data_IF_899007107508
#
_entry.id   IF_899007107508
#
_cell.length_a   1.000
_cell.length_b   1.000
_cell.length_c   1.000
_cell.angle_alpha   90.00
_cell.angle_beta   90.00
_cell.angle_gamma   90.00
#
_symmetry.space_group_name_H-M   'P 1'
#
loop_
_entity.id
_entity.type
_entity.pdbx_description
1 polymer ?
#
# COMPACT_ATOMS: atom_id res chain seq x y z
N UNK A 1 -72.38 -13.58 13.49
CA UNK A 1 -71.24 -14.26 14.19
C UNK A 1 -70.41 -13.72 12.80
N UNK A 2 -69.69 -12.51 13.29
CA UNK A 2 -69.07 -11.93 12.95
C UNK A 2 -67.56 -12.46 12.96
N UNK A 3 -66.61 -12.64 11.79
CA UNK A 3 -65.62 -13.15 11.57
C UNK A 3 -65.01 -11.94 10.97
N UNK A 4 -64.38 -11.56 11.77
CA UNK A 4 -63.19 -10.46 12.29
C UNK A 4 -61.85 -10.93 12.41
N UNK A 5 -61.22 -11.35 11.90
CA UNK A 5 -60.08 -11.90 12.84
C UNK A 5 -58.67 -12.25 11.85
N UNK A 6 -58.73 -11.76 10.40
CA UNK A 6 -57.64 -12.41 9.52
C UNK A 6 -56.31 -11.68 9.65
N UNK A 7 -56.69 -9.76 10.12
CA UNK A 7 -54.99 -9.09 9.54
C UNK A 7 -54.20 -9.39 11.51
N UNK A 8 -54.12 -10.23 12.40
CA UNK A 8 -53.70 -9.97 13.52
C UNK A 8 -52.42 -11.69 13.36
N UNK A 9 -52.61 -12.31 12.31
CA UNK A 9 -51.62 -13.82 12.25
C UNK A 9 -50.55 -12.70 11.44
N UNK A 10 -50.68 -12.68 9.94
CA UNK A 10 -49.81 -11.84 9.59
C UNK A 10 -48.72 -10.99 10.17
N UNK A 11 -49.29 -9.65 10.77
CA UNK A 11 -48.44 -8.81 11.45
C UNK A 11 -47.68 -9.34 12.51
N UNK A 12 -48.01 -10.05 13.14
CA UNK A 12 -47.85 -11.08 14.41
C UNK A 12 -46.37 -11.65 14.06
N UNK A 13 -46.09 -12.25 12.88
CA UNK A 13 -45.10 -13.37 12.30
C UNK A 13 -43.99 -11.86 11.34
N UNK A 14 -44.62 -11.40 11.09
CA UNK A 14 -43.91 -10.00 10.53
C UNK A 14 -43.10 -9.70 11.40
N UNK A 15 -43.85 -9.32 12.70
CA UNK A 15 -42.94 -8.56 13.94
C UNK A 15 -42.13 -9.69 14.67
N UNK A 16 -42.18 -11.34 14.57
CA UNK A 16 -41.21 -11.73 15.07
C UNK A 16 -40.16 -12.15 14.48
N UNK A 17 -40.34 -12.03 12.93
CA UNK A 17 -39.59 -11.92 11.76
C UNK A 17 -38.38 -11.10 12.28
N UNK A 18 -39.25 -9.96 12.16
CA UNK A 18 -38.12 -8.33 12.58
C UNK A 18 -37.42 -8.34 13.76
N UNK A 19 -37.89 -8.98 14.86
CA UNK A 19 -36.82 -9.29 15.89
C UNK A 19 -36.47 -9.83 16.36
N UNK A 20 -36.41 -11.27 15.60
CA UNK A 20 -35.68 -12.15 15.41
C UNK A 20 -33.67 -11.50 14.45
N UNK A 21 -34.50 -10.53 13.58
CA UNK A 21 -33.48 -9.95 12.70
C UNK A 21 -32.80 -8.93 13.47
N UNK A 22 -33.59 -8.48 14.25
CA UNK A 22 -33.04 -7.34 15.37
C UNK A 22 -31.97 -7.88 16.27
N UNK A 23 -32.16 -9.06 16.76
CA UNK A 23 -31.54 -9.93 17.82
C UNK A 23 -30.05 -10.26 17.40
N UNK A 24 -30.13 -11.21 15.34
CA UNK A 24 -29.06 -11.38 15.15
C UNK A 24 -28.47 -10.39 14.85
N UNK A 25 -28.46 -9.16 14.03
CA UNK A 25 -28.04 -7.82 13.33
C UNK A 25 -27.00 -7.32 14.62
N UNK A 26 -27.76 -7.29 15.77
CA UNK A 26 -27.21 -6.62 17.05
C UNK A 26 -25.70 -7.52 17.19
N UNK A 27 -26.21 -8.84 17.65
CA UNK A 27 -25.14 -10.13 17.60
C UNK A 27 -23.82 -9.85 17.54
N UNK A 28 -24.20 -10.02 15.56
CA UNK A 28 -23.40 -9.19 14.57
C UNK A 28 -22.69 -8.62 14.68
N UNK A 29 -23.04 -7.08 15.06
CA UNK A 29 -22.14 -6.00 15.40
C UNK A 29 -21.78 -5.57 16.63
N UNK A 30 -22.37 -6.33 17.70
CA UNK A 30 -21.18 -6.16 19.20
C UNK A 30 -20.17 -6.98 18.55
N UNK A 31 -20.23 -8.79 17.89
CA UNK A 31 -18.90 -9.11 17.52
C UNK A 31 -18.34 -8.71 16.75
N UNK A 32 -18.46 -7.85 15.60
CA UNK A 32 -17.73 -6.46 14.89
C UNK A 32 -16.87 -5.76 15.90
N UNK A 33 -17.42 -5.44 16.82
CA UNK A 33 -17.09 -3.98 17.84
C UNK A 33 -15.82 -4.27 18.23
N UNK A 34 -16.25 -6.38 18.92
CA UNK A 34 -15.08 -6.98 20.00
C UNK A 34 -13.97 -6.88 18.69
N UNK A 35 -13.97 -7.48 17.47
CA UNK A 35 -12.57 -7.48 16.76
C UNK A 35 -11.85 -6.68 16.28
N UNK A 36 -13.20 -5.23 16.42
CA UNK A 36 -12.30 -4.01 16.28
C UNK A 36 -11.22 -4.15 17.45
N UNK A 37 -11.28 -4.29 18.80
CA UNK A 37 -10.61 -3.74 20.36
C UNK A 37 -9.70 -5.38 20.11
N UNK A 38 -10.08 -6.60 19.61
CA UNK A 38 -8.99 -7.74 19.73
C UNK A 38 -8.10 -7.68 18.84
N UNK A 39 -8.09 -6.50 17.41
CA UNK A 39 -6.95 -7.37 16.29
C UNK A 39 -6.42 -5.74 16.35
N UNK A 40 -5.34 -6.25 17.03
CA UNK A 40 -3.56 -5.40 16.55
C UNK A 40 -2.76 -5.80 15.36
N UNK A 41 -3.62 -7.04 14.69
CA UNK A 41 -2.75 -7.31 13.25
C UNK A 41 -4.37 -7.93 12.02
N UNK A 42 -4.84 -6.50 11.61
CA UNK A 42 -5.25 -6.74 10.20
C UNK A 42 -6.33 -7.41 10.17
N UNK A 43 -7.59 -6.46 10.22
CA UNK A 43 -9.39 -6.91 9.90
C UNK A 43 -9.81 -7.40 8.34
N UNK A 44 -8.70 -8.73 8.23
CA UNK A 44 -9.17 -9.59 6.69
C UNK A 44 -10.69 -9.87 7.12
N UNK A 45 -10.82 -10.16 8.07
CA UNK A 45 -12.20 -11.47 8.37
C UNK A 45 -13.73 -10.25 8.60
N UNK A 46 -12.97 -9.25 8.85
CA UNK A 46 -14.36 -8.22 9.11
C UNK A 46 -15.41 -7.74 7.98
N UNK A 47 -15.20 -7.47 6.91
CA UNK A 47 -15.93 -7.15 5.66
C UNK A 47 -17.01 -7.58 5.00
N UNK A 48 -16.87 -8.72 5.04
CA UNK A 48 -18.33 -9.89 5.04
C UNK A 48 -19.27 -9.88 5.98
N UNK A 49 -18.43 -9.92 7.39
CA UNK A 49 -19.67 -9.63 8.74
C UNK A 49 -20.42 -8.13 8.38
N UNK A 50 -19.70 -7.07 8.32
CA UNK A 50 -20.48 -5.80 8.33
C UNK A 50 -20.93 -5.60 7.08
N UNK A 51 -20.92 -6.52 5.64
CA UNK A 51 -22.19 -6.79 4.70
C UNK A 51 -23.14 -7.29 5.18
N UNK A 52 -22.97 -8.55 5.60
CA UNK A 52 -24.34 -8.99 6.20
C UNK A 52 -25.09 -8.43 7.15
N UNK A 53 -24.66 -7.67 8.30
CA UNK A 53 -25.52 -6.91 9.30
C UNK A 53 -25.72 -5.71 8.47
N UNK A 54 -25.31 -4.98 7.47
CA UNK A 54 -25.97 -3.83 6.84
C UNK A 54 -27.07 -4.17 5.99
N UNK A 55 -27.07 -5.67 5.06
CA UNK A 55 -28.11 -6.11 4.45
C UNK A 55 -29.42 -6.57 5.56
N UNK A 56 -28.61 -6.90 6.86
CA UNK A 56 -30.08 -7.58 7.75
C UNK A 56 -30.87 -5.79 8.66
N UNK A 57 -30.26 -5.04 8.53
CA UNK A 57 -30.32 -3.97 8.71
C UNK A 57 -31.93 -3.46 7.60
N UNK A 58 -31.03 -3.56 6.78
CA UNK A 58 -32.21 -3.02 5.16
C UNK A 58 -33.20 -4.25 4.96
N UNK A 59 -32.91 -5.21 5.66
CA UNK A 59 -34.52 -6.01 5.68
C UNK A 59 -35.17 -6.27 7.17
N UNK A 60 -34.81 -5.25 7.98
CA UNK A 60 -35.65 -5.21 9.19
C UNK A 60 -36.19 -3.86 8.53
N UNK A 61 -35.71 -2.56 7.95
CA UNK A 61 -36.58 -1.66 7.54
C UNK A 61 -37.34 -1.86 6.70
N UNK A 62 -37.61 -3.09 5.41
CA UNK A 62 -38.05 -3.21 4.73
C UNK A 62 -39.57 -3.99 4.89
N UNK A 63 -38.94 -5.10 6.32
CA UNK A 63 -40.18 -5.32 7.34
C UNK A 63 -40.94 -4.64 8.23
N UNK A 64 -40.96 -3.45 8.51
CA UNK A 64 -40.96 -2.24 9.41
C UNK A 64 -42.12 -1.51 8.56
N UNK A 65 -41.71 -0.71 7.19
CA UNK A 65 -42.12 -0.12 5.81
C UNK A 65 -43.45 -1.40 5.68
N UNK A 66 -43.73 -3.20 5.56
CA UNK A 66 -44.44 -3.80 5.21
C UNK A 66 -45.43 -3.96 6.38
N UNK A 67 -45.16 -4.10 7.76
CA UNK A 67 -46.11 -3.66 8.65
C UNK A 67 -46.89 -2.77 8.67
N UNK A 68 -46.04 -1.64 8.51
CA UNK A 68 -46.73 -0.26 8.06
C UNK A 68 -47.74 0.07 7.46
N UNK A 69 -48.12 -0.53 6.48
CA UNK A 69 -48.92 -0.73 5.61
C UNK A 69 -50.25 -1.48 6.65
N UNK A 70 -49.81 -3.06 6.97
CA UNK A 70 -50.86 -3.86 7.84
C UNK A 70 -51.02 -3.50 8.86
N UNK A 71 -50.32 -2.22 9.48
CA UNK A 71 -51.72 -1.53 11.08
C UNK A 71 -52.19 -0.83 10.41
N UNK A 72 -51.91 0.07 9.53
CA UNK A 72 -52.88 1.30 9.32
C UNK A 72 -53.95 0.40 9.08
N UNK A 73 -54.01 -0.43 8.48
CA UNK A 73 -55.65 -0.69 7.70
C UNK A 73 -56.14 -1.84 8.63
N UNK A 74 -55.91 -1.24 9.71
CA UNK A 74 -56.74 -1.86 11.13
C UNK A 74 -57.84 -1.21 11.83
N UNK A 75 -59.50 -1.89 11.22
CA UNK A 75 -60.34 -0.74 11.73
C UNK A 75 -60.24 -0.65 13.41
N UNK A 76 -59.89 -1.22 14.32
CA UNK A 76 -59.46 -1.38 16.33
C UNK A 76 -58.71 -0.32 16.26
N UNK A 77 -59.08 1.02 16.20
CA UNK A 77 -58.36 2.26 17.31
C UNK A 77 -57.00 1.60 18.53
N UNK A 78 -57.82 0.86 19.22
CA UNK A 78 -57.01 0.44 19.88
C UNK A 78 -55.69 -0.27 20.04
N UNK A 79 -56.02 -1.21 18.84
CA UNK A 79 -55.16 -2.19 18.52
C UNK A 79 -54.07 -1.73 17.27
N UNK A 80 -54.50 -0.64 16.56
CA UNK A 80 -54.01 -0.12 15.23
C UNK A 80 -52.64 0.94 16.68
N UNK A 81 -53.01 1.83 17.59
CA UNK A 81 -52.35 2.53 18.24
C UNK A 81 -51.43 1.47 18.58
N UNK A 82 -51.48 0.50 19.27
CA UNK A 82 -50.80 -1.00 20.10
C UNK A 82 -48.94 -1.41 18.95
N UNK A 83 -49.57 -1.09 17.82
CA UNK A 83 -49.18 -2.18 16.72
C UNK A 83 -48.55 -0.89 16.38
N UNK A 84 -48.56 0.45 16.05
CA UNK A 84 -48.22 1.55 15.73
C UNK A 84 -46.87 1.83 16.38
N UNK A 85 -47.08 1.77 17.75
CA UNK A 85 -46.14 1.95 18.84
C UNK A 85 -44.92 0.24 18.67
N UNK A 86 -45.50 -0.76 18.45
CA UNK A 86 -44.57 -1.85 18.02
C UNK A 86 -43.43 -1.90 17.23
N UNK A 87 -44.08 -1.37 16.00
CA UNK A 87 -43.32 -1.03 14.61
C UNK A 87 -42.50 0.59 14.89
N UNK A 88 -42.91 1.41 15.60
CA UNK A 88 -42.23 2.63 15.61
C UNK A 88 -40.78 2.16 16.68
N UNK A 89 -40.94 1.24 17.31
CA UNK A 89 -39.75 0.32 18.32
C UNK A 89 -39.17 -0.03 17.47
N UNK A 90 -39.12 -0.98 16.29
CA UNK A 90 -38.79 -1.68 16.04
C UNK A 90 -37.70 -1.04 14.74
N UNK A 91 -38.35 0.26 14.52
CA UNK A 91 -37.71 1.06 13.37
C UNK A 91 -36.35 2.21 14.01
N UNK A 92 -36.98 2.56 15.38
CA UNK A 92 -35.61 3.01 16.26
C UNK A 92 -34.65 2.48 16.35
N UNK A 93 -34.62 0.91 16.83
CA UNK A 93 -34.19 0.04 16.86
C UNK A 93 -33.26 -0.40 15.56
N UNK A 94 -33.57 -0.34 14.52
CA UNK A 94 -33.20 -0.90 12.96
C UNK A 94 -32.29 0.66 12.62
N UNK A 95 -32.52 1.87 13.60
CA UNK A 95 -31.73 3.09 13.12
C UNK A 95 -31.00 3.22 14.33
N UNK A 96 -30.77 3.34 15.57
CA UNK A 96 -29.40 2.89 16.16
C UNK A 96 -28.44 1.91 15.43
N UNK A 97 -29.04 1.05 15.30
CA UNK A 97 -27.93 -0.91 14.40
C UNK A 97 -27.44 0.02 13.82
N UNK A 98 -28.18 0.84 12.53
CA UNK A 98 -27.55 1.66 11.83
C UNK A 98 -26.36 2.59 11.40
N UNK A 99 -27.04 3.18 12.15
CA UNK A 99 -25.65 4.42 13.09
C UNK A 99 -24.49 3.94 13.51
N UNK A 100 -24.61 3.11 14.56
CA UNK A 100 -23.66 2.36 15.06
C UNK A 100 -22.77 1.58 14.19
N UNK A 101 -23.39 1.04 13.22
CA UNK A 101 -22.71 0.30 11.95
C UNK A 101 -22.00 1.45 11.57
N UNK A 102 -22.74 2.58 10.77
CA UNK A 102 -22.21 3.66 9.94
C UNK A 102 -21.14 4.37 10.40
N UNK A 103 -20.74 4.52 11.76
CA UNK A 103 -19.88 4.69 12.85
C UNK A 103 -18.67 4.08 12.85
N UNK A 104 -19.44 2.29 12.77
CA UNK A 104 -17.82 0.90 12.50
C UNK A 104 -17.03 1.32 10.81
N UNK A 105 -17.92 1.46 10.48
CA UNK A 105 -17.45 1.46 8.74
C UNK A 105 -16.63 2.98 8.46
N UNK A 106 -16.78 3.86 9.12
CA UNK A 106 -16.62 5.36 8.93
C UNK A 106 -14.84 5.16 9.52
N UNK A 107 -14.85 4.49 10.89
CA UNK A 107 -13.73 3.86 11.70
C UNK A 107 -12.73 3.94 10.33
N UNK A 108 -13.09 2.39 10.57
CA UNK A 108 -12.34 1.45 9.16
C UNK A 108 -11.74 2.10 8.55
N UNK A 109 -12.99 2.79 7.37
CA UNK A 109 -12.15 3.32 6.27
C UNK A 109 -11.05 4.40 6.63
N UNK A 110 -11.30 5.10 7.56
CA UNK A 110 -10.25 5.54 7.53
C UNK A 110 -8.87 5.37 8.28
N UNK A 111 -8.78 4.16 9.22
CA UNK A 111 -7.54 3.24 9.56
C UNK A 111 -7.35 2.65 8.28
N UNK A 112 -8.16 2.01 7.20
CA UNK A 112 -7.48 1.57 5.73
C UNK A 112 -6.90 2.30 5.45
N UNK A 113 -7.52 3.83 4.85
CA UNK A 113 -6.74 5.18 4.29
C UNK A 113 -5.18 5.55 4.94
N UNK A 114 -5.28 5.29 6.09
CA UNK A 114 -3.98 5.63 7.09
C UNK A 114 -3.00 4.47 6.43
N UNK A 115 -3.69 3.11 6.78
CA UNK A 115 -2.81 2.10 6.08
C UNK A 115 -2.57 2.25 4.62
N UNK A 116 -2.98 2.55 3.82
CA UNK A 116 -2.23 3.01 2.53
C UNK A 116 -1.66 4.09 2.38
N UNK A 117 -1.47 4.89 2.59
CA UNK A 117 -0.73 5.98 3.03
C UNK A 117 0.40 5.69 3.16
N UNK A 118 0.74 4.87 4.35
CA UNK A 118 1.92 4.32 4.97
C UNK A 118 2.46 2.98 4.04
N UNK A 119 1.66 2.69 3.48
CA UNK A 119 2.29 1.15 2.26
C UNK A 119 2.97 2.55 0.74
N UNK A 120 1.81 3.75 0.77
CA UNK A 120 2.41 4.14 -0.55
C UNK A 120 3.83 5.23 0.31
N UNK A 121 4.19 5.50 1.29
CA UNK A 121 5.11 6.07 1.60
C UNK A 121 6.26 4.99 2.06
N UNK A 122 6.20 3.90 2.84
CA UNK A 122 6.90 2.70 2.56
C UNK A 122 7.73 2.64 1.06
N UNK A 123 6.52 1.97 0.51
CA UNK A 123 6.77 1.77 -1.04
C UNK A 123 8.27 2.69 -1.41
N UNK A 124 8.04 3.69 -1.34
CA UNK A 124 8.87 4.93 -1.70
C UNK A 124 9.93 4.58 -1.52
N UNK A 125 10.37 4.69 -0.08
CA UNK A 125 11.60 4.95 0.76
C UNK A 125 12.09 3.29 0.92
N UNK A 126 11.53 2.08 0.85
CA UNK A 126 11.75 0.69 0.28
C UNK A 126 12.71 0.61 -0.68
N UNK A 127 11.98 1.10 -1.84
CA UNK A 127 12.60 1.07 -3.60
C UNK A 127 13.94 1.95 -3.17
N UNK A 128 13.85 2.78 -2.94
CA UNK A 128 15.46 3.61 -2.22
C UNK A 128 16.56 2.94 -1.64
N UNK A 129 15.90 2.64 -0.81
CA UNK A 129 16.91 1.61 -0.28
C UNK A 129 17.35 0.83 -0.75
N UNK A 130 16.53 -0.20 -1.09
CA UNK A 130 17.00 -1.70 -2.36
C UNK A 130 17.58 -1.03 -3.49
N UNK A 131 17.28 0.35 -3.95
CA UNK A 131 18.20 0.70 -5.02
C UNK A 131 19.65 1.52 -4.74
N UNK A 132 19.63 1.88 -3.15
CA UNK A 132 21.11 1.82 -2.93
C UNK A 132 21.83 0.86 -2.09
N UNK A 133 21.18 -0.28 -1.82
CA UNK A 133 21.96 -1.22 -1.13
C UNK A 133 22.49 -2.09 -2.45
N UNK A 134 21.84 -1.70 -3.71
CA UNK A 134 21.91 -2.64 -4.79
C UNK A 134 23.48 -1.99 -5.22
N UNK A 135 23.36 -0.50 -5.17
CA UNK A 135 24.30 0.45 -5.71
C UNK A 135 25.96 0.28 -5.05
N UNK A 136 25.64 0.43 -3.53
CA UNK A 136 26.57 0.03 -2.94
C UNK A 136 27.17 -1.45 -2.95
N UNK A 137 26.56 -2.42 -3.09
CA UNK A 137 26.96 -3.92 -3.06
C UNK A 137 27.53 -3.87 -4.80
N UNK A 138 27.10 -3.49 -5.75
CA UNK A 138 27.56 -3.64 -7.00
C UNK A 138 28.47 -2.57 -7.88
N UNK A 139 27.89 -1.05 -7.71
CA UNK A 139 28.53 0.08 -8.12
C UNK A 139 30.14 0.08 -7.50
N UNK A 140 30.33 0.00 -6.45
CA UNK A 140 31.29 0.40 -5.38
C UNK A 140 32.57 -0.69 -5.64
N UNK A 141 32.33 -2.08 -6.04
CA UNK A 141 32.94 -3.06 -5.96
C UNK A 141 33.87 -2.76 -7.37
N UNK A 142 33.18 -3.11 -8.76
CA UNK A 142 33.44 -2.96 -9.92
C UNK A 142 34.28 -1.63 -10.17
N UNK A 143 33.69 -0.24 -10.04
CA UNK A 143 33.89 1.13 -9.61
C UNK A 143 36.09 1.21 -9.30
N UNK A 144 35.88 0.98 -8.29
CA UNK A 144 36.87 0.66 -7.01
C UNK A 144 37.99 -0.28 -7.45
N UNK A 145 37.50 -1.73 -8.37
CA UNK A 145 38.65 -2.20 -8.57
C UNK A 145 39.14 -1.77 -10.23
N UNK A 146 38.53 -1.39 -10.75
CA UNK A 146 38.57 -0.34 -11.93
C UNK A 146 39.68 0.59 -11.84
N UNK A 147 39.60 1.68 -10.55
CA UNK A 147 40.27 2.82 -10.25
C UNK A 147 41.41 1.99 -9.64
N UNK A 148 41.45 1.22 -9.24
CA UNK A 148 43.11 0.52 -8.82
C UNK A 148 43.97 0.10 -9.39
N UNK A 149 43.25 -0.81 -10.65
CA UNK A 149 43.74 -1.44 -11.89
C UNK A 149 44.21 -0.15 -12.61
N UNK A 150 43.36 0.98 -12.51
CA UNK A 150 43.74 2.03 -13.66
C UNK A 150 45.30 2.67 -12.97
N UNK A 151 45.54 3.02 -11.45
CA UNK A 151 46.53 3.28 -11.04
C UNK A 151 47.97 3.18 -11.46
N UNK A 152 48.16 1.57 -11.22
CA UNK A 152 49.54 1.05 -11.98
C UNK A 152 49.58 1.05 -13.27
N UNK A 153 48.69 1.31 -14.28
CA UNK A 153 49.02 1.94 -16.02
C UNK A 153 49.42 3.15 -15.97
N UNK A 154 48.80 3.63 -15.43
CA UNK A 154 48.75 5.31 -15.12
C UNK A 154 50.69 5.53 -15.00
N UNK A 155 50.50 5.01 -13.97
CA UNK A 155 51.61 5.10 -13.13
C UNK A 155 52.75 4.80 -14.14
N UNK A 156 53.02 3.95 -14.80
CA UNK A 156 53.80 3.38 -15.61
C UNK A 156 54.10 3.95 -16.82
N UNK A 157 52.73 4.57 -17.83
CA UNK A 157 52.77 5.51 -18.17
C UNK A 157 53.35 6.36 -18.23
N UNK A 158 53.21 7.12 -16.74
CA UNK A 158 53.95 8.62 -16.55
C UNK A 158 55.32 8.42 -16.56
N UNK A 159 55.91 7.24 -16.18
CA UNK A 159 57.32 6.98 -16.71
C UNK A 159 57.97 6.90 -17.56
N UNK A 160 57.25 6.09 -18.69
CA UNK A 160 57.86 6.29 -19.99
C UNK A 160 58.11 7.79 -20.62
N UNK A 161 57.10 8.41 -20.30
CA UNK A 161 56.53 9.61 -21.07
C UNK A 161 57.37 10.73 -20.68
N UNK A 162 57.83 10.64 -19.50
CA UNK A 162 58.59 11.00 -18.57
C UNK A 162 60.38 11.01 -19.20
N UNK A 163 60.52 9.47 -18.97
CA UNK A 163 62.17 9.50 -19.91
C UNK A 163 62.26 9.73 -21.10
N UNK A 164 60.48 9.64 -22.01
CA UNK A 164 60.78 9.39 -23.28
C UNK A 164 60.81 11.52 -23.47
N UNK A 165 60.19 12.66 -22.83
CA UNK A 165 60.57 13.44 -23.30
C UNK A 165 61.50 14.12 -22.84
N UNK A 166 62.61 13.59 -21.71
CA UNK A 166 64.04 14.01 -21.49
C UNK A 166 65.23 13.51 -21.81
N UNK A 167 65.28 12.57 -22.49
CA UNK A 167 65.88 11.39 -23.25
C UNK A 167 66.25 11.90 -24.51
N UNK A 168 65.07 11.85 -25.04
CA UNK A 168 64.73 11.87 -27.05
C UNK A 168 65.27 12.90 -27.48
N UNK A 169 65.15 14.23 -27.05
CA UNK A 169 66.03 15.63 -27.31
C UNK A 169 67.43 15.76 -27.17
N UNK A 170 67.98 14.95 -26.19
CA UNK A 170 69.61 14.73 -25.70
C UNK A 170 69.61 13.95 -26.82
N UNK A 171 69.34 12.43 -27.02
CA UNK A 171 69.68 11.36 -28.36
C UNK A 171 69.59 11.96 -29.53
N UNK A 172 68.59 12.79 -29.54
CA UNK A 172 68.49 13.24 -31.31
C UNK A 172 69.42 14.46 -31.33
N UNK A 173 70.04 15.15 -30.53
CA UNK A 173 70.73 15.91 -30.55
C UNK A 173 72.21 15.54 -30.79
N UNK A 174 72.79 14.65 -30.30
CA UNK A 174 73.59 13.77 -30.07
C UNK A 174 73.95 12.56 -31.15
N UNK A 175 72.58 12.23 -31.86
CA UNK A 175 72.48 11.57 -33.42
C UNK A 175 72.71 12.96 -34.31
N UNK A 176 71.89 13.77 -34.29
CA UNK A 176 72.66 14.63 -35.25
C UNK A 176 74.14 15.07 -35.57
N UNK A 177 74.37 15.17 -34.12
CA UNK A 177 75.57 15.81 -34.16
C UNK A 177 76.54 14.58 -34.15
N UNK A 178 76.55 13.49 -34.07
CA UNK A 178 77.10 12.51 -35.32
C UNK A 178 76.88 12.56 -36.45
N UNK A 179 76.08 12.93 -37.11
CA UNK A 179 75.39 12.92 -38.23
C UNK A 179 75.92 14.09 -39.20
N UNK A 180 76.04 15.36 -38.38
CA UNK A 180 77.14 16.51 -39.22
C UNK A 180 78.57 16.19 -38.98
N UNK A 181 79.13 15.51 -37.99
CA UNK A 181 80.64 15.16 -37.27
C UNK A 181 80.69 14.26 -38.88
N UNK A 182 79.70 13.41 -39.20
CA UNK A 182 80.28 12.11 -40.31
C UNK A 182 80.19 12.70 -41.73
N UNK A 183 79.40 14.29 -42.16
CA UNK A 183 79.32 14.76 -43.47
C UNK A 183 80.52 16.19 -43.22
N UNK A 184 80.88 16.49 -42.04
CA UNK A 184 81.89 17.37 -42.20
C UNK A 184 83.50 16.79 -42.22
N UNK A 185 83.89 15.60 -42.03
CA UNK A 185 84.94 14.98 -41.69
C UNK A 185 84.93 13.61 -42.79
N UNK A 186 85.24 13.69 -44.24
CA UNK A 186 85.25 12.37 -44.87
C UNK A 186 86.64 12.14 -45.16
N UNK A 187 87.66 12.82 -44.36
CA UNK A 187 89.18 12.23 -44.87
C UNK A 187 90.12 11.95 -42.97
N UNK A 188 89.54 11.53 -42.09
CA UNK A 188 90.26 10.80 -41.39
C UNK A 188 89.77 9.59 -41.02
N UNK A 189 89.86 8.47 -41.63
CA UNK A 189 89.55 7.11 -41.84
C UNK A 189 90.98 6.72 -43.10
N UNK A 190 91.99 6.35 -42.57
CA UNK A 190 93.12 5.98 -43.20
C UNK A 190 93.81 6.10 -42.17
N UNK A 191 94.62 4.72 -41.21
CA UNK A 191 95.38 4.57 -40.61
C UNK A 191 94.95 4.44 -39.36
N UNK A 192 94.52 3.15 -38.41
CA UNK A 192 95.67 1.72 -38.59
C UNK A 192 97.25 2.32 -39.04
N UNK A 193 98.33 2.69 -37.75
CA UNK A 193 98.72 1.68 -36.81
C UNK A 193 99.09 2.21 -35.57
#
# INVERSE_FOLDING_TARGET
MAMEGGGGGTLSELYQRSKRLLLTTRDGLERLERLEFSTSKGGVDSPELSFAVKRDIGQIQLLCVEMDRFWRSIAAKSQRDLWKRKVEQVAEEAGSLKESLDMYLSRNQRRTQEARERAELLGRVRAQRKALDVLNTVGVSNFVLRLIERRHRVDRLIKYVVLFTLYLPVLLEDYLRCEINLKTNPWISGGIS
#
